data_IF_624031478744
#
_entry.id   IF_624031478744
#
_cell.length_a   1.000
_cell.length_b   1.000
_cell.length_c   1.000
_cell.angle_alpha   90.00
_cell.angle_beta   90.00
_cell.angle_gamma   90.00
#
_symmetry.space_group_name_H-M   'P 1'
#
loop_
_entity.id
_entity.type
_entity.pdbx_description
1 polymer ?
#
# COMPACT_ATOMS: atom_id res chain seq x y z
N UNK A 1 29.52 -15.58 -12.76
CA UNK A 1 28.24 -16.26 -12.38
C UNK A 1 26.93 -16.21 -11.02
N UNK A 2 27.82 -15.95 -10.22
CA UNK A 2 26.97 -16.07 -8.97
C UNK A 2 26.75 -14.83 -8.05
N UNK A 3 26.81 -14.08 -8.73
CA UNK A 3 26.49 -12.30 -7.93
C UNK A 3 25.15 -11.49 -9.01
N UNK A 4 24.67 -11.84 -10.12
CA UNK A 4 23.69 -11.24 -11.04
C UNK A 4 22.64 -11.95 -10.71
N UNK A 5 22.72 -13.13 -10.40
CA UNK A 5 21.77 -14.63 -10.15
C UNK A 5 21.10 -14.40 -9.00
N UNK A 6 21.72 -13.99 -7.98
CA UNK A 6 21.42 -13.32 -6.57
C UNK A 6 20.60 -12.12 -6.26
N UNK A 7 21.33 -11.32 -7.76
CA UNK A 7 20.29 -9.87 -7.87
C UNK A 7 18.75 -10.61 -8.23
N UNK A 8 18.87 -10.68 -8.94
CA UNK A 8 17.39 -11.53 -9.79
C UNK A 8 16.38 -12.08 -9.26
N UNK A 9 17.00 -12.77 -8.18
CA UNK A 9 15.94 -13.60 -6.76
C UNK A 9 15.03 -12.56 -6.01
N UNK A 10 15.95 -11.44 -5.96
CA UNK A 10 16.02 -10.28 -4.80
C UNK A 10 14.83 -9.07 -4.97
N UNK A 11 14.19 -9.15 -6.69
CA UNK A 11 13.10 -8.92 -7.35
C UNK A 11 11.88 -9.38 -7.65
N UNK A 12 12.01 -11.15 -7.71
CA UNK A 12 11.00 -11.58 -8.30
C UNK A 12 9.70 -12.03 -7.67
N UNK A 13 9.02 -11.92 -6.39
CA UNK A 13 7.53 -11.59 -6.53
C UNK A 13 7.39 -10.15 -5.49
N UNK A 14 7.81 -9.29 -6.55
CA UNK A 14 7.34 -8.22 -6.21
C UNK A 14 5.84 -7.81 -6.86
N UNK A 15 4.57 -7.94 -5.68
CA UNK A 15 3.60 -8.09 -6.20
C UNK A 15 2.68 -6.83 -6.53
N UNK A 16 1.84 -6.18 -6.95
CA UNK A 16 1.03 -5.03 -7.05
C UNK A 16 -0.32 -5.95 -6.50
N UNK A 17 -0.77 -5.06 -5.99
CA UNK A 17 -2.53 -5.03 -5.16
C UNK A 17 -3.43 -4.37 -4.96
N UNK A 18 -3.98 -3.80 -5.64
CA UNK A 18 -5.34 -3.08 -6.18
C UNK A 18 -6.56 -3.31 -5.44
N UNK A 19 -6.67 -1.95 -4.58
CA UNK A 19 -8.00 -2.73 -4.00
C UNK A 19 -9.12 -1.01 -3.95
N UNK A 20 -10.20 -1.24 -4.24
CA UNK A 20 -11.21 -0.19 -4.46
C UNK A 20 -11.80 -0.07 -3.03
N UNK A 21 -11.60 1.39 -2.46
CA UNK A 21 -12.46 1.74 -0.93
C UNK A 21 -12.96 2.55 -0.97
N UNK A 22 -13.78 3.49 -0.23
CA UNK A 22 -14.90 4.60 0.01
C UNK A 22 -14.25 5.66 -0.03
N UNK A 23 -14.31 6.76 -0.45
CA UNK A 23 -13.49 7.81 -0.92
C UNK A 23 -13.50 8.68 0.85
N UNK A 24 -14.61 8.02 1.69
CA UNK A 24 -14.53 8.61 3.33
C UNK A 24 -13.42 7.84 3.62
N UNK A 25 -12.46 6.92 3.39
CA UNK A 25 -11.76 6.34 3.96
C UNK A 25 -10.65 6.69 3.28
N UNK A 26 -10.33 7.46 2.67
CA UNK A 26 -9.18 8.60 2.02
C UNK A 26 -8.12 9.56 3.23
N UNK A 27 -9.18 9.79 4.00
CA UNK A 27 -8.94 10.52 5.35
C UNK A 27 -7.93 9.83 6.10
N UNK A 28 -8.98 8.64 6.44
CA UNK A 28 -8.13 7.69 7.95
C UNK A 28 -6.53 7.07 6.99
N UNK A 29 -7.05 6.86 5.60
CA UNK A 29 -5.17 6.31 5.14
C UNK A 29 -4.30 7.10 5.14
N UNK A 30 -4.33 8.77 4.42
CA UNK A 30 -3.61 9.38 4.40
C UNK A 30 -3.22 10.10 5.55
N UNK A 31 -4.15 10.39 5.92
CA UNK A 31 -3.87 11.23 7.40
C UNK A 31 -3.89 12.67 7.52
N UNK A 32 -3.37 13.36 8.63
CA UNK A 32 -3.56 14.66 8.40
C UNK A 32 -2.12 14.97 8.25
N UNK A 33 -1.73 15.55 7.34
CA UNK A 33 -0.20 15.85 6.32
C UNK A 33 0.38 14.71 5.85
N UNK A 34 -0.51 13.45 5.66
CA UNK A 34 0.15 12.09 4.81
C UNK A 34 0.58 11.47 6.51
N UNK A 35 0.65 11.63 7.20
CA UNK A 35 1.15 10.95 8.90
C UNK A 35 0.74 9.57 8.69
N UNK A 36 0.02 9.60 8.26
CA UNK A 36 -0.75 7.47 8.22
C UNK A 36 -0.69 6.76 6.99
N UNK A 37 -0.46 7.47 5.46
CA UNK A 37 -0.16 7.04 4.43
C UNK A 37 1.60 6.43 5.13
N UNK A 38 2.56 7.44 5.30
CA UNK A 38 3.75 7.68 5.35
C UNK A 38 3.90 6.27 6.68
N UNK A 39 3.52 6.01 8.05
CA UNK A 39 3.26 5.07 8.81
C UNK A 39 3.04 3.77 7.86
N UNK A 40 2.49 3.62 7.39
CA UNK A 40 2.07 2.58 6.81
C UNK A 40 3.29 2.50 6.15
N UNK A 41 3.36 2.85 4.78
CA UNK A 41 4.76 3.15 4.24
C UNK A 41 5.94 2.69 4.79
N UNK A 42 6.66 3.20 5.84
CA UNK A 42 7.45 2.90 6.33
C UNK A 42 7.30 1.42 7.45
N UNK A 43 5.99 1.06 7.65
CA UNK A 43 5.68 -0.09 8.76
C UNK A 43 5.95 -1.38 7.80
N UNK A 44 5.07 -1.20 6.73
CA UNK A 44 4.97 -2.54 5.46
C UNK A 44 6.11 -2.53 4.48
N UNK A 45 7.04 -1.60 4.58
CA UNK A 45 8.25 -1.54 3.46
C UNK A 45 7.25 -1.41 2.30
N UNK A 46 6.28 -1.53 1.99
CA UNK A 46 5.58 -1.25 0.76
C UNK A 46 5.40 0.05 -0.09
N UNK A 47 5.25 0.19 -1.20
CA UNK A 47 5.26 1.81 -2.04
C UNK A 47 3.62 1.25 -2.17
N UNK A 48 3.00 2.47 -1.59
CA UNK A 48 1.19 2.72 -1.15
C UNK A 48 1.17 4.19 -2.32
N UNK A 49 0.22 4.06 -3.34
CA UNK A 49 -0.46 5.18 -3.68
C UNK A 49 -1.73 5.10 -3.55
N UNK A 50 -2.53 6.62 -3.69
CA UNK A 50 -4.18 6.52 -3.33
C UNK A 50 -4.35 7.81 -4.30
N UNK A 51 -5.44 7.08 -5.24
CA UNK A 51 -6.23 8.09 -6.30
C UNK A 51 -7.63 7.94 -7.00
N UNK A 52 -8.02 8.66 -6.96
CA UNK A 52 -9.36 8.49 -6.88
C UNK A 52 -9.31 7.48 -8.54
N UNK A 53 -10.66 6.88 -8.26
CA UNK A 53 -11.21 5.67 -8.99
C UNK A 53 -12.09 5.81 -10.06
N UNK A 54 -11.33 6.10 -11.41
CA UNK A 54 -12.19 6.14 -12.41
C UNK A 54 -13.37 6.02 -12.70
N UNK A 55 -14.14 6.66 -13.03
CA UNK A 55 -15.68 6.52 -13.09
C UNK A 55 -16.24 5.97 -12.13
N UNK A 56 -15.70 6.13 -10.48
CA UNK A 56 -16.88 5.71 -9.28
C UNK A 56 -16.06 6.95 -8.34
N UNK A 57 -17.16 7.99 -8.29
CA UNK A 57 -16.76 9.13 -7.44
C UNK A 57 -16.83 9.02 -6.29
N UNK A 58 -17.42 8.16 -5.81
CA UNK A 58 -17.52 7.40 -4.00
C UNK A 58 -16.50 6.68 -3.76
N UNK A 59 -15.29 6.60 -4.72
CA UNK A 59 -14.37 5.33 -4.44
C UNK A 59 -13.26 6.13 -4.35
N UNK A 60 -12.19 5.49 -3.98
CA UNK A 60 -10.57 5.55 -4.39
C UNK A 60 -10.34 4.27 -4.27
N UNK A 61 -9.30 4.45 -5.45
CA UNK A 61 -8.12 2.93 -5.55
C UNK A 61 -6.73 3.63 -4.59
N UNK A 62 -6.46 2.15 -4.12
CA UNK A 62 -5.12 1.73 -3.06
C UNK A 62 -4.58 1.09 -3.93
N UNK A 63 -3.32 1.58 -4.38
CA UNK A 63 -2.08 0.39 -5.21
C UNK A 63 -1.19 -0.01 -4.24
N UNK A 64 -0.57 -0.79 -3.57
CA UNK A 64 0.15 -1.66 -3.02
C UNK A 64 1.84 -2.21 -3.55
N UNK A 65 2.48 -1.84 -3.38
CA UNK A 65 4.00 -2.30 -3.96
C UNK A 65 4.55 -2.70 -3.68
N UNK A 66 5.21 -3.92 -3.47
CA UNK A 66 6.21 -4.84 -2.39
C UNK A 66 6.28 -5.98 -2.48
N UNK A 67 6.99 -7.02 -1.74
CA UNK A 67 6.74 -8.07 -1.58
C UNK A 67 5.15 -8.88 -1.03
N UNK A 68 5.21 -9.98 -1.49
CA UNK A 68 3.87 -10.93 -0.46
C UNK A 68 3.95 -10.21 0.60
N UNK A 69 4.43 -10.42 1.59
CA UNK A 69 4.62 -10.11 3.08
C UNK A 69 4.24 -8.52 3.25
N UNK A 70 4.86 -7.37 2.66
CA UNK A 70 5.26 -6.17 2.38
C UNK A 70 3.74 -5.58 2.05
N UNK A 71 2.75 -6.55 0.68
CA UNK A 71 1.56 -5.61 0.72
C UNK A 71 0.77 -6.19 1.28
N UNK A 72 0.65 -7.59 2.17
CA UNK A 72 -0.46 -7.92 3.18
C UNK A 72 0.19 -6.88 4.43
N UNK A 73 0.96 -6.92 4.86
CA UNK A 73 0.91 -6.32 6.21
C UNK A 73 0.23 -4.89 5.61
N UNK A 74 1.09 -4.59 4.44
CA UNK A 74 0.27 -2.67 4.31
C UNK A 74 -1.39 -2.79 4.15
N UNK A 75 -2.16 -3.92 3.58
CA UNK A 75 -3.71 -4.30 3.70
C UNK A 75 -3.98 -4.37 5.00
N UNK A 76 -3.30 -5.02 5.68
CA UNK A 76 -3.75 -5.32 6.85
C UNK A 76 -4.05 -3.88 8.04
N UNK A 77 -2.73 -2.63 7.91
CA UNK A 77 -2.71 -1.36 8.83
C UNK A 77 -3.69 -0.91 7.61
N UNK A 78 -3.81 -0.86 6.46
CA UNK A 78 -5.18 -0.03 6.16
C UNK A 78 -6.26 -0.49 6.34
N UNK A 79 -6.32 -1.98 7.07
CA UNK A 79 -8.01 -2.49 7.34
C UNK A 79 -8.65 -2.33 8.54
N UNK A 80 -7.30 -2.27 9.84
CA UNK A 80 -7.29 -1.75 11.05
C UNK A 80 -8.16 -0.33 11.47
N UNK A 81 -7.32 0.39 10.56
CA UNK A 81 -7.27 2.07 10.75
C UNK A 81 -6.45 2.47 11.78
N UNK A 82 -6.03 3.35 11.54
CA UNK A 82 -5.32 4.15 12.15
C UNK A 82 -5.50 4.94 13.64
N UNK A 83 -6.70 4.98 13.75
CA UNK A 83 -7.97 5.69 14.51
C UNK A 83 -7.15 4.57 16.13
N UNK A 84 -7.33 3.11 16.01
CA UNK A 84 -6.65 1.95 17.10
C UNK A 84 -5.29 1.73 17.32
N UNK A 85 -4.84 3.45 16.52
CA UNK A 85 -3.23 3.40 17.19
C UNK A 85 -3.13 4.75 17.78
#
# INVERSE_FOLDING_TARGET
MQVQAVVRILQILKMTKTMQVPLSYAEDIIGIGGANIAYIRRTSGAILTVQESMGLPDEITVEIKGTSSQVQAAEQLIQVGPSDF
#
